data_IF_691329479509
#
_entry.id   IF_691329479509
#
_cell.length_a   1.000
_cell.length_b   1.000
_cell.length_c   1.000
_cell.angle_alpha   90.00
_cell.angle_beta   90.00
_cell.angle_gamma   90.00
#
_symmetry.space_group_name_H-M   'P 1'
#
loop_
_entity.id
_entity.type
_entity.pdbx_description
1 polymer ?
#
# COMPACT_ATOMS: atom_id res chain seq x y z
N UNK A 1 -11.69 -9.53 -14.04
CA UNK A 1 -11.58 -8.46 -14.52
C UNK A 1 -10.65 -7.90 -13.07
N UNK A 2 -9.55 -7.68 -13.49
CA UNK A 2 -8.33 -7.53 -12.24
C UNK A 2 -9.01 -6.24 -11.47
N UNK A 3 -9.19 -5.93 -9.81
CA UNK A 3 -9.09 -4.94 -9.13
C UNK A 3 -8.15 -3.82 -9.69
N UNK A 4 -9.28 -2.18 -10.17
CA UNK A 4 -8.34 -1.21 -10.52
C UNK A 4 -7.74 -0.16 -9.41
N UNK A 5 -8.05 -1.21 -8.07
CA UNK A 5 -7.62 0.00 -6.89
C UNK A 5 -7.47 -0.65 -5.76
N UNK A 6 -6.04 -0.78 -4.63
CA UNK A 6 -5.91 -1.49 -3.65
C UNK A 6 -6.57 -0.64 -2.65
N UNK A 7 -6.91 -1.56 -1.70
CA UNK A 7 -7.76 -1.07 -0.38
C UNK A 7 -6.87 -1.27 0.72
N UNK A 8 -6.31 0.16 1.54
CA UNK A 8 -5.65 0.84 2.25
C UNK A 8 -6.33 1.03 3.50
N UNK A 9 -6.00 0.34 4.64
CA UNK A 9 -6.65 0.75 6.07
C UNK A 9 -5.34 1.26 6.57
N UNK A 10 -6.13 2.49 6.99
CA UNK A 10 -5.14 3.79 7.78
C UNK A 10 -5.57 3.72 8.83
N UNK A 11 -5.22 4.06 10.37
CA UNK A 11 -5.40 4.65 11.52
C UNK A 11 -5.13 5.51 11.34
N UNK A 12 -5.83 6.80 12.06
CA UNK A 12 -5.56 8.49 12.08
C UNK A 12 -5.19 8.64 13.37
N UNK A 13 -4.98 7.80 14.53
CA UNK A 13 -4.59 8.07 15.72
C UNK A 13 -4.19 7.15 16.66
N UNK A 14 -3.16 6.97 17.45
CA UNK A 14 -2.64 6.28 18.34
C UNK A 14 -3.88 6.06 19.77
N UNK A 15 -3.87 7.71 20.14
CA UNK A 15 -4.42 7.54 21.48
C UNK A 15 -5.97 7.33 21.46
N UNK A 16 -6.59 7.85 20.51
CA UNK A 16 -8.20 7.59 20.68
C UNK A 16 -8.65 6.20 20.91
N UNK A 17 -9.40 5.49 21.96
CA UNK A 17 -9.86 4.74 22.45
C UNK A 17 -10.82 3.57 21.15
N UNK A 18 -11.26 4.65 20.22
CA UNK A 18 -11.94 4.28 19.14
C UNK A 18 -11.12 4.53 17.85
N UNK A 19 -11.12 2.88 17.64
CA UNK A 19 -10.32 2.57 16.36
C UNK A 19 -10.74 2.82 15.02
N UNK A 20 -10.44 4.30 15.28
CA UNK A 20 -10.98 5.35 13.19
C UNK A 20 -9.86 4.60 12.37
N UNK A 21 -10.48 3.55 11.76
CA UNK A 21 -9.82 2.81 10.68
C UNK A 21 -10.47 3.51 9.94
N UNK A 22 -9.50 4.60 8.92
CA UNK A 22 -10.22 4.85 7.53
C UNK A 22 -9.95 3.97 6.06
N UNK A 23 -10.28 3.47 5.53
CA UNK A 23 -10.37 3.18 4.38
C UNK A 23 -10.28 4.06 2.85
N UNK A 24 -8.74 3.94 2.48
CA UNK A 24 -7.70 4.72 1.07
C UNK A 24 -8.05 4.00 0.45
N UNK A 25 -8.09 4.16 -1.19
CA UNK A 25 -8.06 3.38 -2.73
C UNK A 25 -7.18 4.08 -3.40
N UNK A 26 -5.95 3.12 -3.49
CA UNK A 26 -4.53 3.67 -4.21
C UNK A 26 -4.63 2.89 -5.54
N UNK A 27 -4.00 3.20 -6.20
CA UNK A 27 -3.91 2.72 -7.67
C UNK A 27 -3.62 1.08 -7.68
N UNK A 28 -4.14 -0.07 -8.46
CA UNK A 28 -3.77 -1.24 -8.30
C UNK A 28 -2.00 -1.08 -9.22
N UNK A 29 -2.05 -0.14 -10.12
CA UNK A 29 -0.73 0.10 -10.91
C UNK A 29 0.42 0.23 -10.70
N UNK A 30 0.12 1.42 -8.72
CA UNK A 30 1.20 1.61 -8.08
C UNK A 30 1.66 0.42 -7.60
N UNK A 31 1.38 -0.49 -6.73
CA UNK A 31 1.43 -1.77 -6.17
C UNK A 31 1.86 -3.25 -7.46
N UNK A 32 1.16 -3.01 -8.80
CA UNK A 32 1.55 -4.39 -9.43
C UNK A 32 2.95 -4.82 -9.84
N UNK A 33 3.78 -3.80 -9.71
CA UNK A 33 5.48 -4.06 -9.60
C UNK A 33 6.03 -5.07 -8.40
N UNK A 34 4.90 -5.15 -7.31
CA UNK A 34 5.32 -5.62 -5.99
C UNK A 34 5.10 -6.60 -5.54
N UNK A 35 4.26 -7.15 -7.03
CA UNK A 35 3.15 -8.88 -6.32
C UNK A 35 4.38 -10.05 -5.66
N UNK A 36 5.20 -9.69 -6.19
CA UNK A 36 6.19 -10.69 -5.28
C UNK A 36 6.53 -10.33 -4.04
N UNK A 37 7.01 -9.31 -3.91
CA UNK A 37 7.30 -8.68 -2.27
C UNK A 37 5.88 -9.01 -1.51
N UNK A 38 5.01 -8.37 -1.92
CA UNK A 38 3.39 -9.03 -0.99
C UNK A 38 2.97 -10.53 -1.52
N UNK A 39 3.54 -11.95 -2.09
CA UNK A 39 3.95 -13.24 -1.23
C UNK A 39 4.48 -13.64 -0.42
N UNK A 40 6.03 -12.71 -0.55
CA UNK A 40 7.05 -13.16 0.47
C UNK A 40 6.81 -12.49 1.50
N UNK A 41 5.80 -11.41 1.79
CA UNK A 41 5.40 -11.09 3.10
C UNK A 41 3.91 -11.97 3.56
N UNK A 42 3.29 -12.27 2.87
CA UNK A 42 1.60 -12.76 3.01
C UNK A 42 2.29 -14.29 2.46
N UNK A 43 2.55 -15.14 2.85
CA UNK A 43 2.89 -16.11 2.37
C UNK A 43 2.06 -16.78 1.05
N UNK A 44 2.93 -16.39 -0.07
CA UNK A 44 2.10 -16.46 -0.92
C UNK A 44 1.03 -16.09 -1.41
N UNK A 45 0.46 -15.12 -0.92
CA UNK A 45 -0.98 -14.57 -1.14
C UNK A 45 -0.02 -13.08 -2.10
N UNK A 46 -1.08 -13.00 -3.55
CA UNK A 46 -1.17 -12.38 -4.56
C UNK A 46 -1.34 -10.79 -3.70
N UNK A 47 -1.07 -9.62 -4.42
CA UNK A 47 -1.94 -8.81 -4.17
C UNK A 47 -3.49 -8.28 -4.55
N UNK A 48 -3.98 -8.83 -5.55
CA UNK A 48 -4.81 -9.27 -5.82
C UNK A 48 -5.71 -9.75 -4.49
N UNK A 49 -5.09 -11.13 -3.97
CA UNK A 49 -6.09 -12.09 -3.14
C UNK A 49 -6.15 -11.23 -2.22
N UNK A 50 -5.05 -10.25 -1.78
CA UNK A 50 -5.03 -9.41 -0.77
C UNK A 50 -5.91 -8.45 -0.29
N UNK A 51 -6.25 -7.82 -1.79
CA UNK A 51 -7.11 -6.87 -2.13
C UNK A 51 -8.71 -7.42 -1.76
N UNK A 52 -8.81 -8.39 -2.36
CA UNK A 52 -10.05 -9.13 -1.99
C UNK A 52 -10.50 -9.53 -0.77
N UNK A 53 -9.85 -9.82 -0.07
CA UNK A 53 -10.28 -9.93 1.37
C UNK A 53 -10.02 -8.38 2.71
N UNK A 54 -10.32 -7.48 1.88
CA UNK A 54 -10.63 -6.35 2.44
C UNK A 54 -9.16 -5.54 2.79
N UNK A 55 -8.16 -5.70 1.65
CA UNK A 55 -6.89 -4.79 1.89
C UNK A 55 -6.08 -5.07 2.54
N UNK A 56 -5.20 -4.15 2.68
CA UNK A 56 -4.05 -4.08 4.00
C UNK A 56 -3.73 -3.05 4.78
N UNK A 57 -3.09 -3.06 5.54
CA UNK A 57 -2.18 -2.13 6.33
C UNK A 57 -1.72 -1.09 5.88
N UNK A 58 -1.69 0.36 6.12
CA UNK A 58 -0.82 1.66 5.52
C UNK A 58 0.58 0.57 5.79
N UNK A 59 1.21 0.45 7.17
CA UNK A 59 2.07 -0.55 6.89
C UNK A 59 2.39 -1.84 6.05
N UNK A 60 1.86 -2.49 6.04
CA UNK A 60 2.20 -3.75 5.31
C UNK A 60 2.49 -3.12 3.72
N UNK A 61 1.50 -2.02 2.94
CA UNK A 61 1.80 -1.83 1.89
C UNK A 61 3.07 -0.75 1.53
N UNK A 62 3.56 -0.22 2.51
CA UNK A 62 5.20 0.50 2.76
C UNK A 62 6.05 -0.81 2.51
N UNK A 63 6.17 -2.33 3.48
CA UNK A 63 7.24 -3.07 3.31
C UNK A 63 7.09 -3.86 2.02
N UNK A 64 5.77 -3.87 1.34
CA UNK A 64 5.69 -4.38 -0.19
C UNK A 64 6.34 -3.38 -0.93
N UNK A 65 5.81 -1.76 -1.01
CA UNK A 65 6.39 -0.99 -1.94
C UNK A 65 7.89 -0.76 -2.13
N UNK A 66 8.70 -1.10 -0.59
CA UNK A 66 9.77 -0.52 -0.32
C UNK A 66 10.91 -2.00 -0.71
N UNK A 67 10.36 -3.03 -0.80
CA UNK A 67 10.59 -4.73 -1.12
C UNK A 67 11.47 -5.18 0.27
N UNK A 68 10.96 -4.88 1.17
CA UNK A 68 11.33 -5.35 2.41
C UNK A 68 10.16 -5.72 3.49
N UNK A 69 11.12 -6.91 4.06
CA UNK A 69 10.05 -7.68 5.30
C UNK A 69 9.08 -6.93 5.74
N UNK A 70 7.86 -7.61 6.13
CA UNK A 70 6.89 -6.83 6.98
C UNK A 70 7.58 -6.45 8.39
N UNK A 71 7.73 -5.04 8.52
CA UNK A 71 8.07 -4.46 10.35
C UNK A 71 6.67 -3.52 10.82
N UNK A 72 6.07 -3.56 11.76
CA UNK A 72 5.45 -3.07 12.15
C UNK A 72 5.88 -1.35 12.14
N UNK A 73 4.84 -0.31 11.97
CA UNK A 73 5.61 1.00 11.73
C UNK A 73 4.00 2.00 12.57
N UNK A 74 4.68 3.21 13.60
CA UNK A 74 3.41 4.11 13.74
C UNK A 74 2.39 4.34 13.25
N UNK A 75 1.10 4.06 12.96
CA UNK A 75 -0.18 4.69 12.06
C UNK A 75 -0.10 6.13 11.10
N UNK A 76 0.68 6.85 12.29
CA UNK A 76 1.30 8.52 11.80
C UNK A 76 2.13 8.41 10.88
N UNK A 77 3.18 7.59 11.16
CA UNK A 77 4.73 7.47 10.64
C UNK A 77 4.30 7.00 9.09
N UNK A 78 3.45 5.60 9.51
CA UNK A 78 3.07 4.78 8.22
C UNK A 78 2.00 5.66 6.91
N UNK A 79 1.13 6.71 7.37
CA UNK A 79 0.15 7.19 6.75
C UNK A 79 1.36 8.54 5.38
N UNK A 80 2.17 9.13 6.75
CA UNK A 80 3.07 9.90 5.90
C UNK A 80 4.05 9.27 5.00
N UNK A 81 4.54 7.98 5.58
CA UNK A 81 5.66 7.60 4.34
C UNK A 81 4.82 7.15 3.32
N UNK A 82 3.53 6.36 3.51
CA UNK A 82 3.20 6.06 2.10
C UNK A 82 2.37 6.75 1.48
N UNK A 83 2.05 8.27 2.11
CA UNK A 83 2.20 9.63 1.10
C UNK A 83 2.94 9.82 0.08
N UNK A 84 4.10 10.47 1.06
CA UNK A 84 5.68 10.30 0.60
C UNK A 84 5.83 9.05 -0.73
N UNK A 85 5.54 7.95 -0.80
CA UNK A 85 6.17 7.03 -1.88
C UNK A 85 5.17 7.40 -2.90
N UNK A 86 3.68 7.64 -2.82
CA UNK A 86 3.10 7.80 -3.66
C UNK A 86 2.59 8.71 -4.39
N UNK A 87 3.24 10.19 -3.82
CA UNK A 87 3.77 11.60 -4.04
C UNK A 87 4.48 10.99 -5.26
N UNK A 88 5.84 10.43 -4.81
CA UNK A 88 7.28 10.22 -5.99
C UNK A 88 6.69 9.68 -6.89
N UNK A 89 5.76 8.15 -7.01
CA UNK A 89 5.31 7.58 -8.10
C UNK A 89 4.63 8.74 -8.90
N UNK A 90 3.59 9.41 -9.35
CA UNK A 90 2.50 9.98 -9.44
C UNK A 90 3.68 11.23 -10.33
N UNK A 91 5.05 11.84 -9.36
CA UNK A 91 5.71 12.93 -10.22
C UNK A 91 6.39 12.01 -11.07
N UNK A 92 6.91 10.73 -10.92
CA UNK A 92 7.62 9.84 -11.50
C UNK A 92 6.97 9.28 -12.74
N UNK A 93 5.48 9.40 -12.84
CA UNK A 93 4.57 9.23 -14.19
C UNK A 93 4.36 9.91 -15.22
N UNK A 94 4.66 10.95 -15.33
CA UNK A 94 4.82 12.14 -16.62
C UNK A 94 6.33 11.65 -17.47
N UNK A 95 6.92 11.33 -16.85
CA UNK A 95 8.73 10.08 -17.24
C UNK A 95 8.34 9.19 -18.14
N UNK A 96 7.71 8.03 -17.68
CA UNK A 96 7.31 7.12 -17.59
C UNK A 96 5.98 6.96 -18.98
N UNK A 97 5.21 7.62 -19.41
CA UNK A 97 4.69 7.97 -20.35
C UNK A 97 5.17 8.54 -21.56
N UNK A 98 6.07 9.02 -21.36
CA UNK A 98 7.34 9.96 -23.01
C UNK A 98 8.29 8.88 -23.44
N UNK A 99 8.56 7.80 -22.53
CA UNK A 99 9.00 6.88 -23.13
C UNK A 99 8.76 5.71 -23.06
N UNK A 100 7.25 5.50 -23.82
CA UNK A 100 6.71 4.03 -24.52
C UNK A 100 5.94 4.90 -25.64
#
# INVERSE_FOLDING_TARGET
MGARAMRIRVRLCDTLPLHYESLIYLPMEFFKPHDDQAKQNHCDQSLERLNERGGIGADEAIAILSGEPYKPIKPNEAMHTLAALFNNWVIAEPFRRKQR
#
